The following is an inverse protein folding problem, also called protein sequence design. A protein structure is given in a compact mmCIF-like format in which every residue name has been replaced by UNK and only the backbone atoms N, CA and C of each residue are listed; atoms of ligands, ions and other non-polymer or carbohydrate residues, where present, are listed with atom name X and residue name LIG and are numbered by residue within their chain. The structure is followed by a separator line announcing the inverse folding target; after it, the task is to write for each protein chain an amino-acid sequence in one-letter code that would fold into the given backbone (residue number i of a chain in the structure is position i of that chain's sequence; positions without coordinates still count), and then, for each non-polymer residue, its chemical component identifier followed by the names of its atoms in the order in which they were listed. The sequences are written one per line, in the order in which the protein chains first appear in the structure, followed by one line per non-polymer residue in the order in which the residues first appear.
data_IF_247130966111
#
_entry.id   IF_247130966111
#
_cell.length_a   1.000
_cell.length_b   1.000
_cell.length_c   1.000
_cell.angle_alpha   90.00
_cell.angle_beta   90.00
_cell.angle_gamma   90.00
#
_symmetry.space_group_name_H-M   'P 1'
#
loop_
_entity.id
_entity.type
_entity.pdbx_description
1 polymer ?
#
# COMPACT_ATOMS: atom_id res chain seq x y z
N UNK A 1 -53.18 -14.79 47.67
CA UNK A 1 -52.68 -16.15 47.05
C UNK A 1 -52.35 -15.81 45.49
N UNK A 2 -51.09 -15.77 45.36
CA UNK A 2 -51.20 -15.64 43.52
C UNK A 2 -50.76 -16.96 42.86
N UNK A 3 -51.41 -16.65 41.74
CA UNK A 3 -50.96 -17.86 41.12
C UNK A 3 -49.35 -18.57 41.02
N UNK A 4 -48.98 -19.57 41.01
CA UNK A 4 -47.62 -19.90 40.27
C UNK A 4 -47.87 -20.49 38.15
N UNK A 5 -47.45 -19.46 37.91
CA UNK A 5 -47.47 -19.38 36.34
C UNK A 5 -46.30 -20.41 36.28
N UNK A 6 -46.71 -21.10 35.28
CA UNK A 6 -46.15 -22.60 35.09
C UNK A 6 -44.54 -22.34 34.21
N UNK A 7 -43.89 -22.49 34.16
CA UNK A 7 -42.18 -22.11 33.25
C UNK A 7 -42.40 -22.41 31.73
N UNK A 8 -41.61 -21.90 31.30
CA UNK A 8 -42.09 -21.91 29.72
C UNK A 8 -41.69 -22.89 29.33
N UNK A 9 -42.23 -23.87 28.69
CA UNK A 9 -41.44 -24.35 27.59
C UNK A 9 -40.28 -24.36 27.08
N UNK A 10 -40.08 -25.46 26.76
CA UNK A 10 -38.34 -25.61 26.58
C UNK A 10 -37.69 -24.85 25.07
N UNK A 11 -38.38 -24.59 24.60
CA UNK A 11 -38.80 -24.20 22.73
C UNK A 11 -38.66 -22.73 22.71
N UNK A 12 -39.73 -22.47 23.89
CA UNK A 12 -39.20 -21.09 24.18
C UNK A 12 -37.77 -20.21 24.53
N UNK A 13 -36.61 -21.21 25.07
CA UNK A 13 -35.67 -21.18 25.46
C UNK A 13 -35.05 -20.70 24.14
N UNK A 14 -35.24 -22.05 23.64
CA UNK A 14 -34.30 -22.36 22.24
C UNK A 14 -34.54 -20.99 21.30
N UNK A 15 -35.60 -20.53 21.02
CA UNK A 15 -36.00 -18.93 20.26
C UNK A 15 -35.29 -17.68 20.76
N UNK A 16 -35.29 -17.99 22.55
CA UNK A 16 -34.82 -16.93 23.28
C UNK A 16 -33.21 -16.63 23.12
N UNK A 17 -32.59 -17.69 23.10
CA UNK A 17 -30.84 -18.32 22.68
C UNK A 17 -30.45 -17.90 21.31
N UNK A 18 -31.38 -17.96 20.36
CA UNK A 18 -30.80 -18.12 19.24
C UNK A 18 -31.12 -16.71 18.84
N UNK A 19 -32.18 -15.38 19.65
CA UNK A 19 -32.39 -14.24 19.11
C UNK A 19 -31.40 -13.42 20.01
N UNK A 20 -30.85 -13.89 20.96
CA UNK A 20 -29.75 -13.67 21.59
C UNK A 20 -28.42 -13.51 20.98
N UNK A 21 -27.93 -15.17 20.60
CA UNK A 21 -26.84 -15.09 19.61
C UNK A 21 -27.22 -14.45 18.23
N UNK A 22 -27.70 -14.15 17.44
CA UNK A 22 -27.95 -13.44 16.65
C UNK A 22 -27.88 -11.58 16.54
N UNK A 23 -28.58 -11.16 17.61
CA UNK A 23 -28.01 -9.86 18.27
C UNK A 23 -26.64 -9.77 18.53
N UNK A 24 -25.92 -10.88 19.48
CA UNK A 24 -24.51 -10.88 19.59
C UNK A 24 -23.85 -10.68 18.53
N UNK A 25 -23.76 -11.21 17.30
CA UNK A 25 -23.59 -11.65 16.27
C UNK A 25 -23.66 -9.97 15.29
N UNK A 26 -24.46 -9.71 15.30
CA UNK A 26 -24.99 -8.24 14.53
C UNK A 26 -24.32 -7.28 15.48
N UNK A 27 -23.94 -7.13 16.40
CA UNK A 27 -24.09 -6.14 17.08
C UNK A 27 -22.04 -6.09 17.43
N UNK A 28 -21.53 -7.08 17.30
CA UNK A 28 -20.09 -7.57 16.81
C UNK A 28 -19.26 -7.02 15.65
N UNK A 29 -20.60 -7.27 14.16
CA UNK A 29 -20.35 -7.14 13.34
C UNK A 29 -20.08 -5.33 12.88
N UNK A 30 -21.23 -4.88 13.68
CA UNK A 30 -21.32 -3.36 13.23
C UNK A 30 -19.86 -2.67 13.95
N UNK A 31 -19.08 -3.29 15.09
CA UNK A 31 -17.89 -2.19 16.04
C UNK A 31 -17.10 -2.42 14.84
N UNK A 32 -16.56 -3.82 13.73
CA UNK A 32 -15.57 -3.99 12.84
C UNK A 32 -15.72 -2.42 11.98
N UNK A 33 -16.57 -2.28 11.29
CA UNK A 33 -16.94 -0.75 10.70
C UNK A 33 -16.44 0.10 11.37
N UNK A 34 -16.20 0.56 12.17
CA UNK A 34 -16.37 1.96 12.96
C UNK A 34 -14.96 2.36 12.97
N UNK A 35 -13.55 1.56 13.12
CA UNK A 35 -12.30 2.00 12.84
C UNK A 35 -12.05 2.62 11.50
N UNK A 36 -12.30 3.89 11.61
CA UNK A 36 -12.00 4.48 10.38
C UNK A 36 -10.40 4.34 10.39
N UNK A 37 -9.63 4.34 9.70
CA UNK A 37 -7.97 4.43 10.01
C UNK A 37 -7.61 5.60 10.23
N UNK A 38 -6.99 6.07 11.46
CA UNK A 38 -6.17 7.25 12.02
C UNK A 38 -5.45 7.75 10.42
N UNK A 39 -6.37 9.30 10.31
CA UNK A 39 -5.34 9.79 8.81
C UNK A 39 -4.20 10.25 9.44
N UNK A 40 -3.24 9.62 8.73
CA UNK A 40 -1.50 9.91 9.05
C UNK A 40 -2.01 11.58 8.51
N UNK A 41 -0.80 12.47 9.88
CA UNK A 41 -0.72 13.78 9.66
C UNK A 41 -0.43 14.11 8.26
N UNK A 42 -0.98 14.90 7.30
CA UNK A 42 -0.90 15.13 6.06
C UNK A 42 1.17 16.09 5.81
N UNK A 43 1.73 15.67 5.53
CA UNK A 43 3.13 16.19 5.35
C UNK A 43 2.86 17.87 4.94
N UNK A 44 3.35 18.26 6.48
CA UNK A 44 3.51 19.75 5.84
C UNK A 44 4.26 20.00 4.65
N UNK A 45 3.93 20.86 3.87
CA UNK A 45 4.78 21.47 2.33
C UNK A 45 6.23 22.19 2.83
N UNK A 46 7.17 21.16 3.03
CA UNK A 46 8.56 21.90 2.90
C UNK A 46 9.10 22.30 2.39
N UNK A 47 9.62 23.59 2.22
CA UNK A 47 10.33 24.52 1.51
C UNK A 47 11.09 24.25 0.53
N UNK A 48 11.25 24.14 -1.16
CA UNK A 48 11.75 23.42 -1.87
C UNK A 48 13.46 23.68 -1.43
N UNK A 49 13.44 22.14 -1.31
CA UNK A 49 15.61 22.13 -1.18
C UNK A 49 16.17 22.92 -2.01
N UNK A 50 16.81 23.85 -0.84
CA UNK A 50 18.07 24.49 -1.98
C UNK A 50 18.97 23.58 -1.20
N UNK A 51 19.72 22.80 -2.38
CA UNK A 51 20.86 21.81 -2.42
C UNK A 51 21.24 21.25 -4.07
N UNK A 52 21.83 20.82 -3.94
CA UNK A 52 23.18 20.52 -5.15
C UNK A 52 22.20 20.20 -6.10
N UNK A 53 23.07 20.50 -7.59
CA UNK A 53 22.96 20.27 -8.89
C UNK A 53 22.15 18.71 -9.25
N UNK A 54 21.63 17.66 -8.53
CA UNK A 54 21.29 16.24 -8.25
C UNK A 54 20.43 15.46 -7.24
N UNK A 55 19.22 15.72 -7.61
CA UNK A 55 17.89 15.11 -6.55
C UNK A 55 17.30 13.63 -7.13
N UNK A 56 17.23 13.46 -5.71
CA UNK A 56 16.11 11.88 -5.82
C UNK A 56 15.33 11.60 -5.19
N UNK A 57 14.17 11.37 -5.63
CA UNK A 57 12.88 11.66 -4.94
C UNK A 57 12.19 10.28 -5.11
N UNK A 58 11.41 9.93 -4.42
CA UNK A 58 11.21 8.06 -4.08
C UNK A 58 9.99 8.06 -2.86
N UNK A 59 8.77 7.27 -3.45
CA UNK A 59 8.42 7.02 -1.90
C UNK A 59 8.27 6.07 -0.92
N UNK A 60 10.06 5.90 -0.25
CA UNK A 60 10.57 5.84 0.83
C UNK A 60 11.91 6.39 0.70
N UNK A 61 12.06 6.75 1.95
CA UNK A 61 13.54 7.76 2.25
C UNK A 61 14.84 5.92 2.23
N UNK A 62 14.29 5.04 2.63
CA UNK A 62 15.69 4.15 2.17
C UNK A 62 16.04 3.85 0.93
N UNK A 63 15.04 4.14 -0.21
CA UNK A 63 15.26 4.19 -1.48
C UNK A 63 16.13 5.48 -1.92
N UNK A 64 15.13 6.78 -1.24
CA UNK A 64 15.97 7.81 -1.73
C UNK A 64 17.39 7.50 -1.25
N UNK A 65 17.66 7.09 -0.21
CA UNK A 65 18.95 6.81 0.45
C UNK A 65 19.88 6.32 -0.58
N UNK A 66 19.49 5.06 -1.28
CA UNK A 66 20.36 3.92 -2.33
C UNK A 66 20.59 5.32 -3.49
N UNK A 67 19.60 5.37 -3.75
CA UNK A 67 19.88 6.19 -4.95
C UNK A 67 20.58 7.20 -4.87
N UNK A 68 20.75 8.28 -3.88
CA UNK A 68 21.88 9.05 -3.27
C UNK A 68 23.12 8.49 -3.15
N UNK A 69 23.19 7.21 -2.60
CA UNK A 69 24.62 7.01 -2.59
C UNK A 69 24.90 6.44 -4.13
N UNK A 70 24.17 5.59 -4.71
CA UNK A 70 25.20 5.77 -6.45
C UNK A 70 25.33 7.07 -6.83
N UNK A 71 24.69 7.77 -6.75
CA UNK A 71 24.99 9.13 -7.48
C UNK A 71 26.55 10.12 -6.51
N UNK A 72 26.28 9.65 -5.55
CA UNK A 72 27.51 9.93 -4.88
C UNK A 72 29.00 9.29 -4.74
N UNK A 73 28.75 7.75 -5.93
CA UNK A 73 29.38 7.24 -5.96
C UNK A 73 30.30 7.28 -7.37
N UNK A 74 29.41 8.46 -7.97
CA UNK A 74 30.03 8.65 -9.41
C UNK A 74 28.74 8.39 -10.81
N UNK A 75 27.78 7.41 -10.21
CA UNK A 75 26.78 7.14 -10.82
C UNK A 75 25.84 7.66 -11.72
N UNK A 76 25.43 7.31 -12.68
CA UNK A 76 24.22 8.13 -13.47
C UNK A 76 23.30 8.61 -13.02
N UNK A 77 22.38 9.11 -13.56
CA UNK A 77 20.75 9.37 -12.78
C UNK A 77 20.01 8.04 -13.01
N UNK A 78 20.27 6.92 -14.26
CA UNK A 78 19.82 5.80 -14.70
C UNK A 78 20.24 4.45 -13.27
N UNK A 79 21.68 4.87 -12.89
CA UNK A 79 22.21 3.85 -11.90
C UNK A 79 21.85 4.15 -10.69
N UNK A 80 21.06 5.27 -10.32
CA UNK A 80 20.74 5.99 -9.35
C UNK A 80 19.00 5.37 -9.58
N UNK A 81 18.49 5.30 -10.50
CA UNK A 81 16.95 5.15 -10.79
C UNK A 81 17.07 3.36 -10.66
N UNK A 82 17.91 2.79 -10.98
CA UNK A 82 17.75 1.35 -10.92
C UNK A 82 18.06 0.88 -9.46
N UNK A 83 18.83 1.68 -8.59
CA UNK A 83 19.03 1.52 -7.08
C UNK A 83 17.63 1.68 -6.22
N UNK A 84 16.94 2.74 -6.82
CA UNK A 84 15.94 3.15 -6.46
C UNK A 84 14.70 2.24 -6.67
N UNK A 85 14.74 1.50 -7.66
CA UNK A 85 14.00 0.36 -8.10
C UNK A 85 13.64 -1.17 -7.51
N UNK A 86 15.21 -1.17 -7.24
CA UNK A 86 15.91 -2.10 -6.20
C UNK A 86 15.62 -2.46 -4.81
N UNK A 87 15.86 -1.03 -4.42
CA UNK A 87 14.96 -0.95 -2.97
C UNK A 87 13.77 -0.87 -2.85
N UNK A 88 12.79 -0.25 -3.85
CA UNK A 88 11.85 0.05 -3.43
C UNK A 88 10.77 -1.33 -3.81
N UNK A 89 10.97 -2.32 -4.51
CA UNK A 89 10.86 -4.10 -4.27
C UNK A 89 10.89 -4.43 -2.99
N UNK A 90 12.05 -4.10 -1.91
CA UNK A 90 11.84 -4.81 -0.75
C UNK A 90 11.37 -3.85 -0.11
N UNK A 91 11.62 -2.61 0.01
CA UNK A 91 10.79 -1.56 1.10
C UNK A 91 9.22 -1.28 0.61
N UNK A 92 8.81 -1.62 -0.73
CA UNK A 92 7.56 -0.92 -0.68
C UNK A 92 7.17 -1.58 -1.76
N UNK A 93 6.90 -3.74 -1.36
CA UNK A 93 6.89 -4.74 -1.83
C UNK A 93 5.13 -4.67 -2.66
N UNK A 94 4.12 -3.83 -1.92
CA UNK A 94 3.09 -4.18 -2.11
C UNK A 94 2.91 -3.69 -3.80
N UNK A 95 3.61 -2.12 -3.88
CA UNK A 95 3.65 -1.48 -5.23
C UNK A 95 4.07 -1.24 -5.99
N UNK A 96 5.46 -2.12 -5.61
CA UNK A 96 6.67 -1.92 -6.97
C UNK A 96 7.23 -3.60 -6.85
N UNK A 97 8.13 -3.90 -7.85
CA UNK A 97 8.88 -4.91 -7.86
C UNK A 97 9.51 -5.93 -8.97
N UNK A 98 10.05 -6.67 -8.49
CA UNK A 98 10.49 -7.98 -10.26
C UNK A 98 9.59 -8.18 -10.50
N UNK A 99 8.37 -8.60 -9.87
CA UNK A 99 7.14 -9.40 -10.93
C UNK A 99 6.17 -9.37 -11.78
N UNK A 100 6.09 -7.21 -11.14
CA UNK A 100 5.24 -6.54 -12.22
C UNK A 100 6.00 -6.06 -13.47
N UNK A 101 5.23 -4.63 -13.80
CA UNK A 101 6.19 -3.75 -15.41
C UNK A 101 6.58 -2.39 -14.73
N UNK A 102 7.20 -1.68 -15.39
CA UNK A 102 7.74 -0.24 -15.53
C UNK A 102 7.53 -0.03 -16.57
N UNK A 103 7.50 1.74 -16.63
CA UNK A 103 7.90 2.57 -17.63
C UNK A 103 8.63 3.01 -17.10
N UNK A 104 9.51 3.98 -18.17
CA UNK A 104 10.91 4.76 -17.63
C UNK A 104 10.88 5.60 -19.09
N UNK A 105 10.85 7.07 -18.10
CA UNK A 105 11.40 8.18 -19.11
C UNK A 105 12.88 8.53 -18.92
N UNK A 106 13.83 8.62 -19.99
CA UNK A 106 15.06 8.82 -19.68
C UNK A 106 15.26 10.03 -20.89
N UNK A 107 15.82 11.14 -20.40
CA UNK A 107 17.06 12.09 -20.95
C UNK A 107 18.25 12.15 -20.98
N UNK A 108 18.59 11.62 -21.98
CA UNK A 108 20.17 11.27 -22.24
C UNK A 108 20.35 13.25 -22.70
N UNK A 109 21.35 13.48 -21.88
CA UNK A 109 22.07 14.72 -21.97
C UNK A 109 22.59 15.07 -23.27
N UNK A 110 23.56 14.20 -23.68
CA UNK A 110 24.48 13.78 -24.38
C UNK A 110 23.82 13.84 -25.89
N UNK A 111 22.63 13.32 -26.07
CA UNK A 111 21.95 13.46 -27.31
C UNK A 111 21.04 14.46 -27.63
N UNK A 112 20.46 14.84 -25.97
CA UNK A 112 19.16 15.40 -26.17
C UNK A 112 17.88 14.54 -26.68
N UNK A 113 17.91 13.37 -26.36
CA UNK A 113 16.63 12.46 -26.54
C UNK A 113 15.91 12.53 -25.56
N UNK A 114 14.92 12.41 -25.75
CA UNK A 114 13.79 11.64 -24.45
C UNK A 114 13.86 10.12 -25.35
N UNK A 115 13.84 9.59 -24.70
CA UNK A 115 13.86 7.76 -24.73
C UNK A 115 12.60 7.10 -23.39
N UNK A 116 11.94 6.47 -24.29
CA UNK A 116 10.70 5.89 -23.42
C UNK A 116 11.04 4.45 -23.39
N UNK A 117 10.95 3.67 -22.07
CA UNK A 117 11.05 2.29 -22.46
C UNK A 117 9.58 1.74 -21.85
N UNK A 118 9.15 0.89 -22.36
CA UNK A 118 8.15 0.19 -22.20
C UNK A 118 8.23 -1.30 -21.74
N UNK A 119 8.31 -1.00 -20.23
CA UNK A 119 8.58 -2.88 -19.62
C UNK A 119 7.41 -2.97 -19.08
N UNK A 120 5.87 -3.20 -20.07
CA UNK A 120 4.37 -3.62 -19.11
C UNK A 120 4.72 -5.14 -19.77
N UNK A 121 4.34 -5.42 -18.57
CA UNK A 121 3.84 -7.20 -18.79
C UNK A 121 2.67 -7.70 -20.28
N UNK A 122 3.42 -8.34 -19.90
CA UNK A 122 2.49 -9.61 -21.34
C UNK A 122 1.60 -10.39 -21.01
N UNK A 123 0.28 -11.04 -21.59
CA UNK A 123 -0.53 -11.97 -21.18
C UNK A 123 0.38 -12.99 -21.65
N UNK A 124 0.39 -14.44 -21.32
CA UNK A 124 0.83 -15.49 -21.59
C UNK A 124 0.18 -16.14 -22.62
N UNK A 125 0.92 -16.97 -23.48
CA UNK A 125 0.40 -17.63 -25.14
C UNK A 125 -1.06 -17.69 -24.54
N UNK A 126 -1.14 -18.48 -23.50
CA UNK A 126 -2.55 -19.59 -23.06
C UNK A 126 -4.11 -18.71 -22.64
N UNK A 127 -3.76 -17.18 -22.13
CA UNK A 127 -4.58 -16.31 -21.88
C UNK A 127 -5.99 -16.23 -22.86
N UNK A 128 -7.47 -16.21 -22.20
CA UNK A 128 -8.66 -16.39 -22.78
C UNK A 128 -9.37 -15.57 -22.53
#
# INVERSE_FOLDING_TARGET
MVPLSSPPPLAWYFVFQLQRLAALSLALGLTACATAPAQAPVASVTAPASGPKVLVSAANPLAVEAGVNVLRQGGSAIDAAVAVQAVLGLVEPQSSGLGGGAFLTYYDAKTKKVIAYNGRETAPAGAT
#
